data_IF_801351514629
#
_entry.id   IF_801351514629
#
_cell.length_a   1.000
_cell.length_b   1.000
_cell.length_c   1.000
_cell.angle_alpha   90.00
_cell.angle_beta   90.00
_cell.angle_gamma   90.00
#
_symmetry.space_group_name_H-M   'P 1'
#
loop_
_entity.id
_entity.type
_entity.pdbx_description
1 polymer ?
#
# COMPACT_ATOMS: atom_id res chain seq x y z
N UNK A 1 23.11 2.49 22.08
CA UNK A 1 24.14 1.85 20.96
C UNK A 1 24.40 0.27 20.45
N UNK A 2 23.80 0.33 19.26
CA UNK A 2 24.19 -0.49 19.16
C UNK A 2 24.54 -0.54 17.90
N UNK A 3 25.35 -1.55 17.49
CA UNK A 3 26.42 -1.62 16.21
C UNK A 3 25.98 -1.42 15.13
N UNK A 4 26.11 -0.63 14.19
CA UNK A 4 25.69 -0.76 12.50
C UNK A 4 27.14 -1.79 12.21
N UNK A 5 27.02 -2.87 11.64
CA UNK A 5 27.83 -3.78 11.10
C UNK A 5 27.68 -3.33 9.25
N UNK A 6 28.26 -2.53 9.09
CA UNK A 6 28.68 -2.20 7.42
C UNK A 6 29.49 -3.14 6.49
N UNK A 7 28.82 -4.12 6.21
CA UNK A 7 29.10 -5.26 5.62
C UNK A 7 28.87 -5.18 4.12
N UNK A 8 29.56 -4.32 3.63
CA UNK A 8 30.07 -4.32 2.23
C UNK A 8 29.13 -4.99 0.92
N UNK A 9 28.02 -5.32 1.50
CA UNK A 9 26.66 -6.06 0.59
C UNK A 9 25.06 -5.17 0.91
N UNK A 10 24.91 -4.95 -0.29
CA UNK A 10 23.32 -4.79 -0.46
C UNK A 10 22.36 -3.94 0.76
N UNK A 11 21.51 -3.38 -0.02
CA UNK A 11 19.92 -3.31 0.85
C UNK A 11 19.22 -2.63 0.94
N UNK A 12 18.33 -2.46 0.35
CA UNK A 12 17.01 -0.82 1.12
C UNK A 12 16.73 -0.80 2.75
N UNK A 13 16.88 0.37 2.70
CA UNK A 13 16.75 0.76 4.55
C UNK A 13 15.31 0.64 4.17
N UNK A 14 14.83 -0.30 5.15
CA UNK A 14 13.36 -0.23 5.62
C UNK A 14 13.21 -0.01 6.91
N UNK A 15 12.83 1.33 6.73
CA UNK A 15 12.54 2.42 8.48
C UNK A 15 11.67 1.44 8.62
N UNK A 16 11.63 0.60 10.10
CA UNK A 16 10.10 -0.33 10.53
C UNK A 16 10.11 1.10 11.33
N UNK A 17 8.72 2.15 10.87
CA UNK A 17 8.59 3.13 12.57
C UNK A 17 7.23 2.07 12.68
N UNK A 18 7.61 1.94 14.13
CA UNK A 18 6.51 1.30 14.83
C UNK A 18 4.88 1.97 15.21
N UNK A 19 4.53 2.93 14.19
CA UNK A 19 3.44 3.37 14.54
C UNK A 19 2.55 3.92 13.41
N UNK A 20 2.59 3.13 11.92
CA UNK A 20 1.69 2.99 11.29
C UNK A 20 1.26 1.40 10.62
N UNK A 21 0.11 1.29 10.88
CA UNK A 21 -0.79 -0.06 9.85
C UNK A 21 -0.33 0.36 8.64
N UNK A 22 0.34 -0.81 8.07
CA UNK A 22 0.82 -0.88 6.16
C UNK A 22 -0.13 -0.09 5.99
N UNK A 23 -0.47 1.40 5.65
CA UNK A 23 -0.69 2.45 4.38
C UNK A 23 0.36 1.99 2.87
N UNK A 24 -0.06 1.45 2.22
CA UNK A 24 0.92 0.91 1.00
C UNK A 24 0.85 2.09 0.30
N UNK A 25 0.51 2.95 0.75
CA UNK A 25 0.75 4.34 -0.37
C UNK A 25 2.59 4.52 -0.63
N UNK A 26 2.64 5.35 -1.85
CA UNK A 26 3.55 5.16 -2.30
C UNK A 26 4.31 6.74 -1.74
N UNK A 27 5.20 6.85 -0.91
CA UNK A 27 6.03 8.05 -0.64
C UNK A 27 6.16 9.05 -1.62
N UNK A 28 5.02 9.63 -1.88
CA UNK A 28 4.75 11.07 -2.57
C UNK A 28 4.76 12.30 -1.51
N UNK A 29 5.82 13.13 -1.46
CA UNK A 29 6.65 13.56 -0.85
C UNK A 29 5.47 14.87 0.26
N UNK A 30 5.38 15.67 1.09
CA UNK A 30 4.25 16.28 2.37
C UNK A 30 4.83 17.46 1.58
N UNK A 31 3.58 18.07 1.19
CA UNK A 31 2.78 19.25 0.65
C UNK A 31 1.74 19.68 0.84
N UNK A 32 1.17 19.15 2.36
CA UNK A 32 -0.27 19.55 2.40
C UNK A 32 -1.14 20.66 1.60
N UNK A 33 -1.86 20.27 0.95
CA UNK A 33 -3.21 21.23 0.22
C UNK A 33 -3.89 20.55 -0.68
N UNK A 34 -5.25 20.08 -0.22
CA UNK A 34 -5.99 19.00 -0.89
C UNK A 34 -5.76 18.45 -2.50
N UNK A 35 -5.09 17.66 -2.26
CA UNK A 35 -5.06 16.56 -3.25
C UNK A 35 -6.52 16.39 -4.47
N UNK A 36 -6.75 17.30 -5.58
CA UNK A 36 -7.65 17.29 -5.95
C UNK A 36 -8.05 15.73 -6.87
N UNK A 37 -9.02 14.83 -6.49
CA UNK A 37 -9.18 13.65 -7.44
C UNK A 37 -9.12 12.44 -6.60
N UNK A 38 -8.19 11.95 -5.13
CA UNK A 38 -8.33 11.22 -4.65
C UNK A 38 -9.83 10.76 -3.68
N UNK A 39 -10.52 12.36 -3.50
CA UNK A 39 -11.96 11.96 -2.21
C UNK A 39 -13.06 10.97 -2.82
N UNK A 40 -12.92 10.92 -4.68
CA UNK A 40 -13.94 10.85 -5.63
C UNK A 40 -13.50 9.46 -6.04
N UNK A 41 -12.51 8.97 -5.81
CA UNK A 41 -11.77 7.59 -6.20
C UNK A 41 -11.03 7.15 -6.01
N UNK A 42 -10.54 6.77 -4.46
CA UNK A 42 -9.43 6.75 -3.95
C UNK A 42 -8.39 5.94 -4.74
N UNK A 43 -9.15 4.64 -4.88
CA UNK A 43 -7.99 3.54 -5.06
C UNK A 43 -7.61 3.69 -6.82
N UNK A 44 -8.51 4.64 -7.53
CA UNK A 44 -8.11 4.52 -9.03
C UNK A 44 -6.98 5.85 -8.93
N UNK A 45 -6.93 6.54 -7.97
CA UNK A 45 -6.18 7.67 -8.30
C UNK A 45 -4.73 6.55 -7.84
N UNK A 46 -4.49 6.08 -6.47
CA UNK A 46 -3.66 5.12 -5.65
C UNK A 46 -2.45 4.51 -6.92
N UNK A 47 -3.39 3.67 -7.91
CA UNK A 47 -3.03 2.60 -8.24
C UNK A 47 -2.76 3.54 -9.35
N UNK A 48 -3.00 4.38 -10.27
CA UNK A 48 -2.33 5.15 -11.02
C UNK A 48 -0.90 5.80 -10.66
N UNK A 49 -0.83 6.33 -9.37
CA UNK A 49 0.11 6.45 -8.77
C UNK A 49 1.60 5.27 -8.59
N UNK A 50 0.80 4.00 -8.13
CA UNK A 50 1.83 2.98 -7.83
C UNK A 50 2.24 2.47 -9.69
N UNK A 51 1.62 2.43 -10.46
CA UNK A 51 1.85 2.37 -11.47
C UNK A 51 2.74 3.19 -12.59
N UNK A 52 2.69 4.30 -12.39
CA UNK A 52 3.87 5.47 -12.50
C UNK A 52 5.26 5.46 -12.01
N UNK A 53 5.54 5.21 -10.81
CA UNK A 53 6.18 5.01 -9.77
C UNK A 53 7.39 3.76 -10.52
N UNK A 54 7.23 2.90 -11.19
CA UNK A 54 7.85 1.50 -11.88
C UNK A 54 9.02 0.75 -11.31
N UNK A 55 8.37 1.04 -9.71
CA UNK A 55 9.40 -0.11 -8.93
C UNK A 55 9.04 -1.44 -8.89
N UNK A 56 10.18 -2.31 -9.39
CA UNK A 56 9.53 -3.40 -9.54
C UNK A 56 9.21 -4.58 -7.68
N UNK A 57 7.98 -5.10 -8.60
CA UNK A 57 7.58 -5.81 -7.16
C UNK A 57 6.82 -4.64 -6.38
N UNK A 58 6.27 -3.72 -6.84
CA UNK A 58 5.37 -2.84 -5.97
C UNK A 58 4.12 -3.15 -5.88
N UNK A 59 3.59 -3.00 -4.91
CA UNK A 59 1.74 -3.13 -4.80
C UNK A 59 1.17 -2.05 -5.59
N UNK A 60 -0.11 -2.76 -6.40
CA UNK A 60 -0.64 -2.19 -7.45
C UNK A 60 -1.86 -2.40 -6.30
N UNK A 61 -2.65 -1.59 -5.66
CA UNK A 61 -4.23 -1.72 -5.35
C UNK A 61 -5.09 -2.42 -5.82
N UNK A 62 -5.82 -3.45 -5.88
CA UNK A 62 -7.27 -3.87 -6.29
C UNK A 62 -8.62 -2.79 -6.23
N UNK A 63 -8.82 -2.34 -7.68
CA UNK A 63 -9.84 -1.41 -7.46
C UNK A 63 -11.64 -1.77 -7.98
N UNK A 64 -12.50 -1.42 -7.15
CA UNK A 64 -13.86 -2.06 -7.86
C UNK A 64 -13.96 -0.91 -8.70
N UNK A 65 -15.34 -1.15 -9.74
CA UNK A 65 -15.68 -0.27 -11.01
C UNK A 65 -15.71 1.28 -10.70
N UNK A 66 -16.12 1.72 -9.16
CA UNK A 66 -16.64 2.59 -8.74
C UNK A 66 -15.83 3.83 -8.37
N UNK A 67 -14.53 2.97 -8.13
CA UNK A 67 -13.14 3.74 -8.32
C UNK A 67 -12.48 4.03 -6.59
N UNK A 68 -13.23 3.00 -5.74
CA UNK A 68 -13.08 2.13 -4.50
C UNK A 68 -12.28 1.12 -4.40
N UNK A 69 -11.51 0.93 -3.18
CA UNK A 69 -10.77 -0.29 -3.15
C UNK A 69 -11.86 -1.32 -2.89
N UNK A 70 -11.42 -3.26 -3.64
CA UNK A 70 -12.02 -4.04 -3.41
C UNK A 70 -11.92 -4.36 -1.93
N UNK A 71 -12.91 -4.93 -1.08
CA UNK A 71 -12.46 -5.19 -0.06
C UNK A 71 -11.54 -6.54 0.18
N UNK A 72 -11.27 -7.18 -0.92
CA UNK A 72 -10.06 -8.35 -0.34
C UNK A 72 -9.52 -7.66 -1.73
N UNK A 73 -7.57 -7.39 -0.48
CA UNK A 73 -6.44 -6.88 -1.14
C UNK A 73 -5.23 -7.93 -1.07
N UNK A 74 -4.83 -8.02 -1.98
CA UNK A 74 -3.70 -9.15 -2.25
C UNK A 74 -1.86 -8.22 -2.43
N UNK A 75 -0.82 -8.66 -1.72
CA UNK A 75 0.15 -7.98 -1.73
C UNK A 75 1.00 -9.05 -2.52
N UNK A 76 1.19 -8.94 -4.07
CA UNK A 76 1.41 -10.24 -5.08
C UNK A 76 2.85 -10.15 -4.70
N UNK A 77 4.09 -9.12 -3.89
CA UNK A 77 5.19 -9.49 -4.22
C UNK A 77 5.37 -10.27 -2.41
N UNK A 78 4.69 -9.87 -1.59
CA UNK A 78 4.90 -10.21 0.16
C UNK A 78 4.14 -11.58 -0.10
N UNK A 79 3.07 -12.37 -0.96
CA UNK A 79 1.96 -13.27 -0.70
C UNK A 79 1.33 -13.41 0.29
N UNK A 80 0.84 -11.66 0.50
CA UNK A 80 -0.10 -11.80 1.64
C UNK A 80 -1.21 -10.85 1.00
N UNK A 81 -2.66 -11.53 1.74
CA UNK A 81 -3.82 -10.67 1.13
C UNK A 81 -4.64 -10.38 2.52
N UNK A 82 -5.53 -9.13 2.52
CA UNK A 82 -6.25 -8.75 3.51
C UNK A 82 -7.28 -8.18 3.11
N UNK A 83 -8.29 -7.96 4.53
CA UNK A 83 -10.10 -7.31 3.70
C UNK A 83 -9.26 -5.60 4.23
N UNK A 84 -9.77 -5.64 3.42
CA UNK A 84 -9.76 -3.65 3.27
C UNK A 84 -11.36 -3.19 3.37
N UNK A 85 -11.14 -1.36 3.81
CA UNK A 85 -12.63 -0.95 3.73
C UNK A 85 -12.39 -0.15 2.61
N UNK A 86 -13.68 0.73 1.96
CA UNK A 86 -13.42 1.47 0.95
C UNK A 86 -12.33 2.30 0.68
N UNK A 87 -11.45 2.68 1.74
CA UNK A 87 -10.22 3.96 1.32
C UNK A 87 -9.48 3.42 1.19
N UNK A 88 -9.46 1.95 1.35
CA UNK A 88 -8.13 1.01 1.51
C UNK A 88 -7.27 0.95 2.64
N UNK A 89 -7.49 0.74 4.43
CA UNK A 89 -7.33 1.22 5.07
C UNK A 89 -7.62 -1.14 5.49
N UNK A 90 -6.60 -1.42 6.09
CA UNK A 90 -6.23 -2.40 6.78
C UNK A 90 -7.37 -3.03 7.51
N UNK A 91 -8.33 -4.23 7.58
CA UNK A 91 -9.15 -4.42 8.55
C UNK A 91 -8.72 -5.85 8.91
N UNK A 92 -8.24 -7.08 8.38
CA UNK A 92 -7.75 -7.75 9.22
C UNK A 92 -7.02 -8.94 7.73
N UNK A 93 -6.21 -9.97 8.27
CA UNK A 93 -5.97 -10.89 7.70
C UNK A 93 -7.05 -11.37 6.45
N UNK A 94 -6.82 -12.49 5.22
CA UNK A 94 -7.82 -12.89 4.45
C UNK A 94 -6.52 -13.62 3.76
N UNK A 95 -7.43 -14.87 3.67
CA UNK A 95 -6.81 -16.26 2.76
C UNK A 95 -7.39 -16.28 1.60
N UNK A 96 -8.68 -15.92 1.35
CA UNK A 96 -9.71 -16.07 0.41
C UNK A 96 -10.70 -14.32 0.61
N UNK A 97 -10.96 -14.85 -0.70
CA UNK A 97 -12.10 -13.14 -1.23
C UNK A 97 -13.36 -12.72 0.05
N UNK A 98 -13.76 -14.56 0.17
CA UNK A 98 -15.16 -14.43 0.82
C UNK A 98 -15.05 -14.22 2.38
N UNK A 99 -13.99 -14.17 2.92
CA UNK A 99 -13.45 -13.74 4.27
C UNK A 99 -14.22 -12.03 4.33
N UNK A 100 -13.92 -11.72 3.13
CA UNK A 100 -14.31 -9.73 3.54
C UNK A 100 -15.44 -9.61 3.06
N UNK A 101 -16.70 -10.67 3.00
CA UNK A 101 -18.17 -10.35 2.71
C UNK A 101 -18.70 -9.38 3.92
#
# INVERSE_FOLDING_TARGET
IVQVFLGSYTGLIIELNEYAPLRIFPLVGDDDDDYPGRGDRPCDYDREVARNQKVIGNYIPQCEENGYYQKFQCINSAGECYCADADGDYLKAAEEPEDCE
#
